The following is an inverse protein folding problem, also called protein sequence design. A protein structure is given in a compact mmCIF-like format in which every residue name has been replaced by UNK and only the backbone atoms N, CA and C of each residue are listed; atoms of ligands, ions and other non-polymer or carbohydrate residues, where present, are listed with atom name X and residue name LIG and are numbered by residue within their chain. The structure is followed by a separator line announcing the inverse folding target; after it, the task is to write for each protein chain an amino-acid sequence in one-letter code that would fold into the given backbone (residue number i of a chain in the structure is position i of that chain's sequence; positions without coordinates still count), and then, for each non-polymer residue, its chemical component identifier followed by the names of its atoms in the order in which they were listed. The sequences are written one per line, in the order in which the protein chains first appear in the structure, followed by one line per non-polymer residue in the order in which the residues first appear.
data_IF_108561057311
#
_entry.id   IF_108561057311
#
_cell.length_a   1.000
_cell.length_b   1.000
_cell.length_c   1.000
_cell.angle_alpha   90.00
_cell.angle_beta   90.00
_cell.angle_gamma   90.00
#
_symmetry.space_group_name_H-M   'P 1'
#
loop_
_entity.id
_entity.type
_entity.pdbx_description
1 polymer ?
#
# COMPACT_ATOMS: atom_id res chain seq x y z
N UNK A 1 0.17 11.19 -27.07
CA UNK A 1 1.51 12.28 -26.21
C UNK A 1 2.16 12.98 -27.75
N UNK A 2 2.15 14.03 -27.20
CA UNK A 2 3.25 14.40 -28.35
C UNK A 2 4.36 14.71 -27.66
N UNK A 3 5.48 13.87 -27.96
CA UNK A 3 6.60 14.42 -27.60
C UNK A 3 7.73 15.28 -28.72
N UNK A 4 8.12 16.62 -27.64
CA UNK A 4 8.40 17.67 -28.36
C UNK A 4 9.79 17.77 -27.69
N UNK A 5 10.93 17.68 -28.49
CA UNK A 5 12.47 18.33 -27.95
C UNK A 5 13.31 19.28 -28.98
N UNK A 6 14.38 19.55 -28.79
CA UNK A 6 15.44 20.39 -29.40
C UNK A 6 16.92 19.46 -28.78
N UNK A 7 17.83 19.91 -29.28
CA UNK A 7 19.21 19.52 -29.16
C UNK A 7 19.51 20.57 -28.12
N UNK A 8 19.30 21.92 -27.94
CA UNK A 8 19.79 23.05 -27.32
C UNK A 8 18.99 23.19 -26.05
N UNK A 9 19.40 23.54 -25.46
CA UNK A 9 18.77 23.65 -24.03
C UNK A 9 17.92 24.69 -23.82
N UNK A 10 18.63 25.99 -24.69
CA UNK A 10 17.77 27.65 -24.70
C UNK A 10 16.53 27.41 -25.83
N UNK A 11 16.46 26.40 -26.94
CA UNK A 11 15.51 26.28 -27.66
C UNK A 11 14.79 25.33 -27.15
N UNK A 12 15.10 24.43 -26.41
CA UNK A 12 13.78 23.75 -25.61
C UNK A 12 13.25 24.74 -24.58
N UNK A 13 13.72 25.29 -23.50
CA UNK A 13 12.92 26.06 -22.75
C UNK A 13 11.84 27.07 -23.90
N UNK A 14 12.21 27.88 -24.36
CA UNK A 14 11.38 28.61 -25.38
C UNK A 14 10.38 27.71 -25.67
N UNK A 15 10.35 26.45 -26.50
CA UNK A 15 9.47 25.64 -26.83
C UNK A 15 8.66 24.98 -25.44
N UNK A 16 9.16 25.18 -24.43
CA UNK A 16 8.01 24.90 -23.20
C UNK A 16 7.40 25.94 -22.66
N UNK A 17 8.11 27.25 -23.03
CA UNK A 17 6.99 28.03 -22.27
C UNK A 17 5.56 28.85 -23.95
N UNK A 18 6.58 28.46 -24.77
CA UNK A 18 5.64 28.27 -25.93
C UNK A 18 4.70 27.78 -26.11
N UNK A 19 4.74 26.24 -25.52
CA UNK A 19 3.59 25.65 -25.44
C UNK A 19 2.83 25.63 -24.56
N UNK A 20 2.97 25.88 -23.28
CA UNK A 20 2.68 26.32 -22.21
C UNK A 20 1.65 27.30 -22.24
N UNK A 21 1.68 28.59 -22.90
CA UNK A 21 1.27 29.74 -23.36
C UNK A 21 0.03 29.39 -24.49
N UNK A 22 0.50 28.68 -25.73
CA UNK A 22 -0.65 28.03 -26.44
C UNK A 22 -1.82 27.02 -25.78
N UNK A 23 -1.29 25.97 -24.77
CA UNK A 23 -2.70 25.36 -23.98
C UNK A 23 -2.90 26.08 -22.95
N UNK A 24 -2.46 27.18 -22.23
CA UNK A 24 -3.47 28.36 -21.56
C UNK A 24 -4.69 28.74 -22.60
N UNK A 25 -4.12 29.07 -23.57
CA UNK A 25 -4.92 30.01 -24.32
C UNK A 25 -6.27 29.32 -24.78
N UNK A 26 -6.44 27.59 -24.61
CA UNK A 26 -7.42 26.98 -25.04
C UNK A 26 -7.45 26.22 -23.52
N UNK A 27 -7.19 27.16 -23.07
CA UNK A 27 -7.83 26.54 -21.14
C UNK A 27 -7.49 25.44 -20.91
N UNK A 28 -6.50 24.85 -20.90
CA UNK A 28 -5.73 23.39 -21.01
C UNK A 28 -4.26 24.06 -20.13
N UNK A 29 -3.88 24.03 -18.77
CA UNK A 29 -3.11 24.21 -17.75
C UNK A 29 -1.74 23.38 -17.49
N UNK A 30 -0.54 22.90 -18.18
CA UNK A 30 -0.06 22.34 -17.99
C UNK A 30 1.09 22.42 -16.62
N UNK A 31 0.88 21.66 -15.70
CA UNK A 31 1.50 21.91 -14.35
C UNK A 31 2.54 20.63 -14.23
N UNK A 32 2.77 20.32 -15.20
CA UNK A 32 4.08 18.90 -15.06
C UNK A 32 4.76 18.63 -16.48
N UNK A 33 5.97 18.47 -16.05
CA UNK A 33 6.81 18.63 -17.44
C UNK A 33 7.75 17.38 -17.41
N UNK A 34 8.43 16.44 -18.26
CA UNK A 34 9.35 15.60 -17.60
C UNK A 34 10.71 16.32 -19.07
N UNK A 35 11.66 16.08 -18.30
CA UNK A 35 12.69 16.34 -19.21
C UNK A 35 14.18 15.85 -18.66
N UNK A 36 14.67 15.34 -19.46
CA UNK A 36 16.70 15.29 -19.21
C UNK A 36 17.12 16.05 -18.80
N UNK A 37 17.20 17.24 -18.50
CA UNK A 37 18.03 18.18 -18.05
C UNK A 37 17.12 18.65 -16.68
N UNK A 38 17.72 19.25 -15.96
CA UNK A 38 17.14 20.08 -14.95
C UNK A 38 16.75 21.37 -14.50
N UNK A 39 17.46 22.24 -15.48
CA UNK A 39 16.61 23.63 -15.98
C UNK A 39 15.50 23.75 -16.66
N UNK A 40 15.00 22.48 -17.11
CA UNK A 40 13.97 22.28 -18.07
C UNK A 40 13.03 22.02 -17.42
N UNK A 41 13.14 21.57 -15.73
CA UNK A 41 12.01 21.02 -14.89
C UNK A 41 11.27 22.56 -14.07
N UNK A 42 10.11 22.50 -13.85
CA UNK A 42 9.90 23.34 -12.91
C UNK A 42 10.68 23.68 -11.68
N UNK A 43 10.56 24.37 -10.69
CA UNK A 43 10.73 24.34 -9.48
C UNK A 43 10.27 23.58 -8.65
N UNK A 44 8.98 23.18 -8.74
CA UNK A 44 8.26 21.81 -8.06
C UNK A 44 8.63 20.59 -8.34
N UNK A 45 9.51 20.40 -9.57
CA UNK A 45 9.97 19.05 -10.01
C UNK A 45 11.34 19.06 -9.32
N UNK A 46 11.94 19.87 -8.43
CA UNK A 46 13.31 19.65 -8.07
C UNK A 46 13.51 18.90 -6.74
N UNK A 47 11.83 18.06 -6.74
CA UNK A 47 11.80 17.30 -5.50
C UNK A 47 10.63 16.53 -6.31
N UNK A 48 10.86 15.75 -6.91
CA UNK A 48 9.68 14.53 -7.22
C UNK A 48 8.55 13.69 -6.29
N UNK A 49 7.97 14.76 -5.95
CA UNK A 49 6.98 14.19 -4.69
C UNK A 49 5.34 14.01 -5.06
N UNK A 50 4.90 12.97 -4.57
CA UNK A 50 3.57 12.49 -4.47
C UNK A 50 3.08 13.22 -2.96
N UNK A 51 1.70 14.44 -3.55
CA UNK A 51 1.31 15.13 -2.30
C UNK A 51 0.01 14.61 -2.77
N UNK A 52 -1.04 14.75 -1.21
CA UNK A 52 -2.48 14.57 -1.42
C UNK A 52 -3.28 15.90 -1.28
N UNK A 53 -4.07 16.22 -1.77
CA UNK A 53 -4.36 17.40 -1.92
C UNK A 53 -5.18 18.19 -0.71
N UNK A 54 -5.72 19.14 0.05
CA UNK A 54 -6.37 19.19 0.72
C UNK A 54 -7.79 19.33 0.84
N UNK A 55 -8.79 18.31 1.63
CA UNK A 55 -9.89 18.29 1.74
C UNK A 55 -10.63 19.25 1.88
N UNK A 56 -12.09 20.02 0.91
CA UNK A 56 -12.70 20.96 1.53
C UNK A 56 -13.42 20.63 2.56
N UNK A 57 -12.88 20.97 3.85
CA UNK A 57 -13.51 20.23 5.16
C UNK A 57 -14.80 20.69 5.66
N UNK A 58 -14.95 22.05 5.30
CA UNK A 58 -16.70 22.24 5.63
C UNK A 58 -18.14 21.80 4.40
N UNK A 59 -17.18 21.10 3.47
CA UNK A 59 -18.29 19.98 2.75
C UNK A 59 -18.66 18.98 2.73
N UNK A 60 -17.23 18.45 3.53
CA UNK A 60 -16.87 17.02 3.74
C UNK A 60 -17.82 16.89 5.12
N UNK A 61 -17.05 17.40 5.80
CA UNK A 61 -17.93 17.25 7.73
C UNK A 61 -19.30 17.74 7.46
N UNK A 62 -19.94 18.37 6.70
CA UNK A 62 -21.54 18.72 6.57
C UNK A 62 -21.97 17.57 5.93
N UNK A 63 -21.43 16.30 6.02
CA UNK A 63 -22.11 15.06 5.77
C UNK A 63 -23.21 14.77 6.79
N UNK A 64 -23.87 14.69 6.51
CA UNK A 64 -25.33 14.37 7.34
C UNK A 64 -26.13 12.68 7.46
N UNK A 65 -25.90 12.74 6.20
CA UNK A 65 -26.15 11.31 6.50
C UNK A 65 -25.13 10.07 5.07
N UNK A 66 -25.94 9.01 5.97
CA UNK A 66 -24.85 7.55 5.25
C UNK A 66 -24.11 7.86 4.02
N UNK A 67 -25.18 8.01 2.90
CA UNK A 67 -24.79 8.35 1.69
C UNK A 67 -23.76 9.04 1.14
N UNK A 68 -23.96 10.31 1.85
CA UNK A 68 -23.09 11.73 1.70
C UNK A 68 -21.41 11.23 2.18
N UNK A 69 -21.59 10.84 3.68
CA UNK A 69 -20.06 9.69 4.18
C UNK A 69 -19.45 8.88 3.25
N UNK A 70 -20.21 7.70 2.68
CA UNK A 70 -19.54 6.80 1.77
C UNK A 70 -19.46 7.48 0.57
N UNK A 71 -19.71 8.61 0.05
CA UNK A 71 -19.13 9.30 -1.18
C UNK A 71 -18.25 10.13 -0.83
N UNK A 72 -18.45 10.44 0.23
CA UNK A 72 -16.72 11.46 0.76
C UNK A 72 -15.46 10.19 0.45
N UNK A 73 -15.35 8.86 1.50
CA UNK A 73 -14.95 7.97 1.53
C UNK A 73 -14.50 7.73 0.05
N UNK A 74 -15.26 7.75 -0.69
CA UNK A 74 -15.00 7.36 -2.34
C UNK A 74 -13.68 8.37 -3.25
N UNK A 75 -14.11 9.40 -2.83
CA UNK A 75 -13.62 10.85 -3.04
C UNK A 75 -12.33 10.66 -2.49
N UNK A 76 -11.66 10.14 -1.43
CA UNK A 76 -10.18 9.53 -1.12
C UNK A 76 -9.60 9.00 -2.13
N UNK A 77 -9.33 9.27 -3.39
CA UNK A 77 -8.54 8.55 -4.10
C UNK A 77 -7.22 7.91 -4.18
N UNK A 78 -7.55 6.79 -3.58
CA UNK A 78 -5.66 6.14 -3.48
C UNK A 78 -5.63 4.68 -3.82
N UNK A 79 -5.26 4.76 -4.96
CA UNK A 79 -5.21 3.35 -5.96
C UNK A 79 -4.00 2.45 -5.71
N UNK A 80 -2.60 3.50 -4.98
CA UNK A 80 -1.89 2.62 -4.62
C UNK A 80 -1.85 2.04 -3.04
N UNK A 81 -2.75 2.88 -1.92
CA UNK A 81 -2.91 2.94 -1.14
C UNK A 81 -1.85 3.06 0.47
N UNK A 82 -1.22 4.10 -0.49
CA UNK A 82 -0.39 4.76 0.38
C UNK A 82 -0.75 5.52 1.96
N UNK A 83 -2.49 5.95 1.65
CA UNK A 83 -3.45 6.16 2.51
C UNK A 83 -4.20 5.39 3.29
N UNK A 84 -3.32 4.08 2.87
CA UNK A 84 -4.50 3.00 3.56
C UNK A 84 -4.46 3.21 5.29
N UNK A 85 -3.81 3.62 6.43
CA UNK A 85 -3.62 4.06 7.65
C UNK A 85 -5.12 5.32 7.64
N UNK A 86 -4.89 6.19 7.10
CA UNK A 86 -5.87 7.54 6.71
C UNK A 86 -7.17 6.77 6.48
N UNK A 87 -7.44 5.89 5.39
CA UNK A 87 -8.64 5.23 4.78
C UNK A 87 -9.48 4.45 5.62
N UNK A 88 -8.62 3.10 5.69
CA UNK A 88 -8.98 2.36 6.77
C UNK A 88 -10.46 3.29 7.87
N UNK A 89 -9.46 4.29 8.89
CA UNK A 89 -10.78 4.51 10.00
C UNK A 89 -11.95 4.75 9.06
N UNK A 90 -12.15 5.30 8.06
CA UNK A 90 -13.11 6.03 7.08
C UNK A 90 -14.48 4.61 6.84
N UNK A 91 -13.41 3.29 6.49
CA UNK A 91 -14.26 2.17 6.09
C UNK A 91 -15.08 1.58 7.11
N UNK A 92 -14.34 1.86 8.67
CA UNK A 92 -14.18 0.94 9.72
C UNK A 92 -15.76 2.17 10.31
N UNK A 93 -15.66 3.24 9.94
CA UNK A 93 -16.52 4.38 10.57
C UNK A 93 -17.95 4.00 9.58
N UNK A 94 -17.99 3.43 8.47
CA UNK A 94 -18.83 3.02 7.14
C UNK A 94 -19.30 1.98 8.29
N UNK A 95 -18.65 0.49 8.21
CA UNK A 95 -19.10 -0.45 8.78
C UNK A 95 -20.21 -0.34 10.06
N UNK A 96 -19.45 0.54 11.13
CA UNK A 96 -20.13 0.58 12.19
C UNK A 96 -21.82 1.64 11.85
N UNK A 97 -22.09 2.22 10.46
CA UNK A 97 -23.21 2.75 10.16
C UNK A 97 -23.94 1.52 9.43
N UNK A 98 -23.40 1.13 8.82
CA UNK A 98 -24.23 -0.67 8.73
C UNK A 98 -24.69 -1.56 10.09
N UNK A 99 -23.74 -2.08 10.74
CA UNK A 99 -23.92 -2.21 12.06
C UNK A 99 -25.32 -1.52 12.57
N UNK A 100 -25.81 -0.62 12.89
CA UNK A 100 -25.88 0.36 13.73
C UNK A 100 -27.37 0.55 12.60
N UNK A 101 -27.29 -0.63 11.07
CA UNK A 101 -28.40 0.16 10.77
C UNK A 101 -28.89 1.27 10.28
N UNK A 102 -28.05 2.50 10.02
CA UNK A 102 -28.36 3.67 9.25
C UNK A 102 -28.85 3.50 8.17
N UNK A 103 -29.89 4.15 7.31
CA UNK A 103 -30.74 4.49 6.44
C UNK A 103 -29.99 5.47 5.71
N UNK A 104 -30.12 5.18 4.41
CA UNK A 104 -29.39 5.87 3.54
C UNK A 104 -29.39 7.53 3.71
N UNK A 105 -30.63 8.04 3.36
CA UNK A 105 -31.18 9.19 3.58
C UNK A 105 -31.08 10.15 4.83
N UNK A 106 -31.25 8.98 5.72
CA UNK A 106 -31.61 9.66 7.41
C UNK A 106 -30.76 10.58 7.59
N UNK A 107 -30.63 11.24 9.16
CA UNK A 107 -29.81 11.70 9.90
C UNK A 107 -28.86 10.74 10.28
N UNK A 108 -27.72 10.48 10.49
CA UNK A 108 -26.46 9.85 11.41
C UNK A 108 -26.83 10.01 12.79
N UNK A 109 -26.88 9.11 13.70
CA UNK A 109 -27.02 9.57 14.94
C UNK A 109 -25.41 10.68 15.20
N UNK A 110 -26.22 10.94 16.43
CA UNK A 110 -25.03 12.35 16.65
C UNK A 110 -23.32 11.61 16.98
N UNK A 111 -23.28 10.76 18.18
CA UNK A 111 -22.02 9.84 18.09
C UNK A 111 -21.01 9.73 17.05
N UNK A 112 -21.68 8.93 16.05
CA UNK A 112 -21.22 8.90 14.64
C UNK A 112 -20.98 9.87 13.72
N UNK A 113 -22.02 11.32 14.35
CA UNK A 113 -21.46 12.63 13.49
C UNK A 113 -20.23 13.22 13.85
N UNK A 114 -19.93 12.80 15.23
CA UNK A 114 -18.77 13.74 15.94
C UNK A 114 -17.47 12.89 15.17
N UNK A 115 -17.63 11.12 15.56
CA UNK A 115 -16.32 10.43 15.30
C UNK A 115 -16.04 10.90 13.18
N UNK A 116 -17.28 10.93 12.67
CA UNK A 116 -16.97 11.76 11.57
C UNK A 116 -16.32 12.72 10.80
N UNK A 117 -16.80 14.03 11.72
CA UNK A 117 -16.29 15.07 12.09
C UNK A 117 -15.16 15.57 12.26
N UNK A 118 -14.32 14.63 13.50
CA UNK A 118 -12.91 14.17 14.20
C UNK A 118 -12.30 13.66 13.22
N UNK A 119 -12.76 12.72 12.16
CA UNK A 119 -11.90 12.28 10.88
C UNK A 119 -11.38 13.16 10.25
N UNK A 120 -12.75 14.08 9.69
CA UNK A 120 -12.38 15.17 8.58
C UNK A 120 -11.99 15.95 9.38
N UNK A 121 -11.48 16.34 10.31
CA UNK A 121 -10.77 17.49 10.82
C UNK A 121 -9.09 16.94 10.56
N UNK A 122 -8.89 15.72 11.19
CA UNK A 122 -7.80 15.07 10.46
C UNK A 122 -6.54 15.37 8.96
N UNK A 123 -8.01 15.49 8.19
CA UNK A 123 -7.94 15.16 6.25
C UNK A 123 -7.44 16.83 6.26
N UNK A 124 -7.30 17.84 7.30
CA UNK A 124 -6.64 19.09 6.37
C UNK A 124 -5.65 18.91 6.95
N UNK A 125 -4.64 18.16 7.38
CA UNK A 125 -3.75 17.81 7.37
C UNK A 125 -2.72 17.05 6.23
N UNK A 126 -3.41 16.10 4.95
CA UNK A 126 -3.03 15.23 3.99
C UNK A 126 -2.30 16.27 3.49
N UNK A 127 -2.19 17.14 3.19
CA UNK A 127 -1.20 18.07 2.40
C UNK A 127 0.37 18.06 3.27
N UNK A 128 0.90 17.71 4.57
CA UNK A 128 1.90 17.69 4.91
C UNK A 128 2.31 16.15 4.65
N UNK A 129 1.45 15.32 3.69
CA UNK A 129 1.98 14.18 3.63
C UNK A 129 2.73 13.83 2.17
N UNK A 130 4.21 13.62 2.15
CA UNK A 130 4.88 13.70 1.19
C UNK A 130 5.74 12.14 1.03
N UNK A 131 5.29 11.72 -0.46
CA UNK A 131 5.56 10.55 -1.03
C UNK A 131 6.63 10.28 -1.99
N UNK A 132 7.98 10.19 -1.88
CA UNK A 132 8.80 10.51 -2.88
C UNK A 132 8.46 9.21 -4.14
N UNK A 133 8.23 9.64 -5.53
CA UNK A 133 8.11 8.60 -6.46
C UNK A 133 8.76 8.74 -7.20
N UNK A 134 10.32 8.69 -7.05
CA UNK A 134 11.74 8.03 -7.40
C UNK A 134 11.74 7.10 -6.09
N UNK A 135 11.79 5.90 -6.72
CA UNK A 135 11.75 4.53 -6.18
C UNK A 135 13.45 4.36 -5.74
N UNK A 136 14.18 4.98 -6.39
CA UNK A 136 15.84 4.63 -5.83
C UNK A 136 16.02 4.17 -7.31
N UNK A 137 17.29 3.81 -7.39
CA UNK A 137 18.25 2.94 -8.03
C UNK A 137 19.17 3.35 -9.27
N UNK A 138 19.80 2.62 -9.79
CA UNK A 138 21.13 2.68 -11.12
C UNK A 138 21.69 1.44 -11.55
N UNK A 139 22.19 1.52 -12.46
CA UNK A 139 22.75 0.38 -13.19
C UNK A 139 23.43 -0.05 -11.93
N UNK A 140 24.05 -1.60 -11.78
CA UNK A 140 24.15 -2.14 -10.84
C UNK A 140 23.87 -2.41 -9.19
N UNK A 141 22.27 -1.52 -9.16
CA UNK A 141 21.34 -2.20 -7.87
C UNK A 141 21.00 -3.71 -7.88
N UNK A 142 21.15 -4.35 -6.51
CA UNK A 142 19.97 -5.37 -6.61
C UNK A 142 18.50 -4.97 -5.90
N UNK A 143 17.60 -5.95 -6.47
CA UNK A 143 16.39 -5.31 -5.59
C UNK A 143 15.42 -6.14 -4.96
N UNK A 144 14.96 -5.90 -4.22
CA UNK A 144 14.36 -7.19 -3.04
C UNK A 144 12.78 -6.62 -2.95
N UNK A 145 11.70 -7.16 -2.85
CA UNK A 145 10.74 -6.87 -2.56
C UNK A 145 10.37 -7.71 -1.19
N UNK A 146 9.57 -6.31 -0.50
CA UNK A 146 9.70 -7.00 1.18
C UNK A 146 8.16 -6.48 2.00
N UNK A 147 7.35 -7.27 2.01
CA UNK A 147 5.88 -7.30 2.40
C UNK A 147 5.16 -7.68 3.67
N UNK A 148 4.81 -6.79 4.03
CA UNK A 148 4.12 -6.87 5.21
C UNK A 148 2.90 -7.17 5.49
N UNK A 149 1.99 -8.21 6.73
CA UNK A 149 1.01 -8.24 6.71
C UNK A 149 0.19 -7.97 8.35
N UNK A 150 -0.32 -7.96 8.35
CA UNK A 150 -1.47 -7.65 9.95
C UNK A 150 -2.54 -8.00 10.06
N UNK A 151 -3.42 -8.17 11.01
CA UNK A 151 -4.58 -8.35 11.36
C UNK A 151 -5.08 -7.96 12.93
N UNK A 152 -6.36 -7.01 12.58
CA UNK A 152 -6.93 -6.44 13.88
C UNK A 152 -7.88 -7.28 13.82
N UNK A 153 -9.02 -7.27 14.76
CA UNK A 153 -10.31 -7.39 15.22
C UNK A 153 -11.72 -6.45 14.32
N UNK A 154 -11.05 -5.42 13.98
CA UNK A 154 -11.73 -4.62 13.13
C UNK A 154 -11.23 -4.47 11.39
N UNK A 155 -9.84 -5.06 11.48
CA UNK A 155 -9.51 -5.22 10.06
C UNK A 155 -7.82 -5.67 9.68
N UNK A 156 -7.97 -5.78 8.68
CA UNK A 156 -6.76 -6.52 8.06
C UNK A 156 -6.09 -5.53 6.89
N UNK A 157 -4.36 -6.19 6.54
CA UNK A 157 -3.72 -4.97 5.83
C UNK A 157 -2.54 -6.00 5.54
N UNK A 158 -2.11 -5.24 4.11
CA UNK A 158 -0.98 -6.00 3.96
C UNK A 158 -0.31 -4.58 3.24
N UNK A 159 1.01 -4.37 3.37
CA UNK A 159 1.71 -3.40 3.13
C UNK A 159 3.17 -3.73 1.90
N UNK A 160 3.70 -3.55 0.70
CA UNK A 160 4.34 -4.04 -0.22
C UNK A 160 5.55 -2.85 -0.29
N UNK A 161 7.23 -2.84 0.10
CA UNK A 161 7.71 -2.56 -0.14
C UNK A 161 8.99 -2.56 -0.84
N UNK A 162 9.84 -2.00 -1.74
CA UNK A 162 10.89 -2.34 -2.49
C UNK A 162 12.54 -1.93 -1.83
N UNK A 163 13.10 -2.54 -1.15
CA UNK A 163 14.44 -2.30 -1.13
C UNK A 163 15.31 -2.40 -2.21
N UNK A 164 16.20 -1.72 -2.35
CA UNK A 164 17.65 -1.30 -2.83
C UNK A 164 18.68 -1.65 -2.17
N UNK A 165 19.37 -1.87 -2.65
CA UNK A 165 20.92 -2.00 -2.92
C UNK A 165 21.71 -1.99 -3.58
N UNK A 166 23.21 -0.53 -3.23
CA UNK A 166 23.62 0.63 -4.33
C UNK A 166 25.04 -0.51 -4.07
N UNK A 167 25.01 -1.66 -3.64
CA UNK A 167 26.36 -2.65 -3.65
C UNK A 167 27.70 -2.04 -2.91
N UNK A 168 27.71 -0.49 -2.25
CA UNK A 168 28.67 0.39 -1.62
C UNK A 168 27.94 0.45 0.02
N UNK A 169 27.45 -0.69 0.22
CA UNK A 169 26.67 -0.76 1.82
C UNK A 169 25.51 0.46 2.16
N UNK A 170 24.95 1.29 0.86
CA UNK A 170 24.08 2.37 1.22
C UNK A 170 22.44 1.23 0.80
N UNK A 171 21.40 0.85 1.75
CA UNK A 171 20.17 0.36 1.57
C UNK A 171 19.15 1.37 1.22
N UNK A 172 18.58 1.85 0.20
CA UNK A 172 16.83 2.46 0.02
C UNK A 172 16.04 1.94 0.18
N UNK A 173 14.69 2.25 1.04
CA UNK A 173 13.38 1.07 1.12
C UNK A 173 12.69 2.21 0.65
N UNK A 174 11.53 2.39 -0.67
CA UNK A 174 10.52 2.81 -0.33
C UNK A 174 8.93 2.30 -0.64
N UNK A 175 8.11 2.85 -0.22
CA UNK A 175 6.58 1.95 0.17
C UNK A 175 6.16 2.07 -1.50
N UNK A 176 6.01 0.71 -2.09
CA UNK A 176 5.44 0.26 -3.16
C UNK A 176 3.87 0.98 -2.92
N UNK A 177 3.04 0.00 -2.27
CA UNK A 177 2.28 0.03 -2.56
C UNK A 177 0.96 -0.98 -1.02
N UNK A 178 -0.09 -0.33 -0.76
CA UNK A 178 -0.30 -0.76 0.69
C UNK A 178 -1.96 -1.48 -0.07
N UNK A 179 -2.74 -2.02 0.81
CA UNK A 179 -3.97 -2.35 0.87
C UNK A 179 -4.33 -2.84 2.66
N UNK A 180 -5.94 -2.17 2.63
CA UNK A 180 -6.27 -2.44 4.07
C UNK A 180 -8.00 -2.84 3.45
N UNK A 181 -8.48 -3.89 4.64
CA UNK A 181 -9.47 -4.36 4.23
C UNK A 181 -10.37 -4.16 5.68
N UNK A 182 -11.45 -4.10 5.76
CA UNK A 182 -12.71 -4.52 6.98
C UNK A 182 -12.91 -5.41 7.44
N UNK A 183 -12.82 -6.08 8.09
CA UNK A 183 -12.87 -7.27 9.11
C UNK A 183 -14.33 -7.94 8.90
N UNK A 184 -14.81 -9.10 8.30
CA UNK A 184 -16.55 -9.46 8.16
C UNK A 184 -17.02 -8.74 9.72
N UNK A 185 -18.09 -8.96 9.62
CA UNK A 185 -18.85 -8.46 10.49
C UNK A 185 -19.27 -9.72 11.61
N UNK A 186 -19.44 -10.70 10.61
CA UNK A 186 -19.37 -11.95 11.52
C UNK A 186 -18.00 -11.98 12.01
N UNK A 187 -18.40 -12.50 13.41
CA UNK A 187 -17.07 -12.93 13.70
C UNK A 187 -16.15 -13.65 13.90
N UNK A 188 -15.00 -13.28 13.33
CA UNK A 188 -13.81 -14.50 12.84
C UNK A 188 -12.78 -14.50 13.78
N UNK A 189 -11.92 -15.40 13.72
CA UNK A 189 -11.11 -15.97 14.90
C UNK A 189 -9.54 -14.94 14.95
N UNK A 190 -9.29 -14.22 15.33
CA UNK A 190 -8.15 -13.06 15.57
C UNK A 190 -7.08 -14.01 14.24
N UNK A 191 -6.33 -14.99 14.30
CA UNK A 191 -5.71 -16.00 13.48
C UNK A 191 -6.02 -15.99 12.13
N UNK A 192 -7.44 -16.08 12.02
CA UNK A 192 -8.06 -16.62 10.93
C UNK A 192 -7.88 -15.18 10.45
N UNK A 193 -8.08 -14.17 10.81
CA UNK A 193 -8.20 -12.84 10.34
C UNK A 193 -6.36 -12.29 9.82
N UNK A 194 -5.69 -13.06 10.63
CA UNK A 194 -4.28 -12.54 10.55
C UNK A 194 -3.85 -13.50 8.97
N UNK A 195 -4.17 -14.91 8.64
CA UNK A 195 -4.01 -15.42 7.90
C UNK A 195 -4.62 -14.84 6.12
N UNK A 196 -5.98 -14.00 6.71
CA UNK A 196 -6.76 -13.20 5.49
C UNK A 196 -5.71 -11.80 4.93
N UNK A 197 -4.76 -11.37 6.32
CA UNK A 197 -4.11 -10.15 5.93
C UNK A 197 -2.68 -11.13 4.69
N UNK A 198 -2.32 -11.86 5.11
CA UNK A 198 -1.30 -12.75 4.71
C UNK A 198 -1.54 -13.46 2.98
N UNK A 199 -2.92 -13.46 3.21
CA UNK A 199 -3.49 -13.85 1.61
C UNK A 199 -3.58 -12.57 0.76
N UNK A 200 -3.87 -11.96 1.40
CA UNK A 200 -4.24 -10.16 1.27
C UNK A 200 -2.83 -9.32 0.48
N UNK A 201 -1.66 -9.71 1.18
CA UNK A 201 -0.21 -9.13 1.01
C UNK A 201 0.20 -10.23 -0.15
N UNK A 202 -0.04 -11.79 -0.35
CA UNK A 202 0.29 -12.67 -1.86
C UNK A 202 -0.22 -12.04 -3.25
N UNK A 203 -1.71 -11.41 -2.57
CA UNK A 203 -2.18 -10.78 -4.15
C UNK A 203 -1.85 -9.58 -4.17
N UNK A 204 -1.30 -8.55 -3.04
CA UNK A 204 -0.51 -7.02 -3.28
C UNK A 204 0.33 -7.47 -3.80
N UNK A 205 1.28 -8.56 -3.78
CA UNK A 205 2.55 -8.55 -4.07
C UNK A 205 2.64 -9.35 -5.59
N UNK A 206 1.80 -10.07 -6.22
CA UNK A 206 1.31 -10.34 -7.41
C UNK A 206 1.02 -9.40 -8.47
N UNK A 207 0.28 -8.40 -7.54
CA UNK A 207 -0.45 -7.08 -8.59
C UNK A 207 0.90 -6.10 -8.92
N UNK A 208 1.71 -6.19 -7.97
CA UNK A 208 2.75 -5.15 -8.56
C UNK A 208 4.00 -6.06 -8.83
N UNK A 209 4.21 -7.10 -8.73
CA UNK A 209 4.75 -8.12 -10.20
C UNK A 209 4.57 -7.73 -11.40
N UNK A 210 3.44 -7.53 -11.87
CA UNK A 210 3.26 -7.07 -12.98
C UNK A 210 3.77 -6.34 -14.02
N UNK A 211 4.18 -5.50 -13.43
CA UNK A 211 5.33 -4.34 -13.18
C UNK A 211 7.00 -5.20 -13.69
N UNK A 212 7.20 -5.50 -14.80
CA UNK A 212 8.55 -5.87 -15.42
C UNK A 212 9.64 -5.55 -14.59
N UNK A 213 9.90 -4.65 -14.00
CA UNK A 213 11.06 -4.10 -13.33
C UNK A 213 11.01 -5.06 -12.03
N UNK A 214 9.72 -5.19 -11.55
CA UNK A 214 9.93 -6.15 -10.32
C UNK A 214 9.38 -7.80 -10.41
N UNK A 215 9.93 -7.95 -11.57
CA UNK A 215 9.20 -9.53 -12.28
C UNK A 215 10.63 -10.03 -11.81
N UNK A 216 10.27 -11.45 -11.02
CA UNK A 216 11.41 -12.53 -10.82
C UNK A 216 12.25 -12.13 -9.45
N UNK A 217 12.13 -10.90 -9.10
CA UNK A 217 12.53 -10.12 -7.62
C UNK A 217 12.34 -11.20 -6.66
N UNK A 218 13.37 -11.70 -6.00
CA UNK A 218 13.99 -12.43 -4.08
C UNK A 218 12.17 -11.43 -3.41
N UNK A 219 11.39 -12.45 -3.22
CA UNK A 219 10.12 -11.88 -2.27
C UNK A 219 10.26 -12.30 -0.51
N UNK A 220 10.23 -11.07 0.58
CA UNK A 220 10.33 -11.53 1.68
C UNK A 220 9.25 -11.00 2.56
N UNK A 221 8.13 -12.43 2.85
CA UNK A 221 7.24 -11.70 3.58
C UNK A 221 7.24 -11.91 5.47
N UNK A 222 6.65 -10.90 5.97
CA UNK A 222 6.90 -10.71 7.07
C UNK A 222 5.60 -10.44 7.77
N UNK A 223 5.00 -11.33 9.00
CA UNK A 223 4.23 -12.17 9.89
C UNK A 223 4.24 -11.75 11.13
N UNK A 224 3.51 -10.82 11.94
CA UNK A 224 4.14 -11.12 13.47
C UNK A 224 3.57 -11.96 14.29
N UNK A 225 2.01 -12.74 13.54
CA UNK A 225 1.77 -14.37 13.69
C UNK A 225 2.17 -15.68 13.79
N UNK A 226 2.85 -16.18 15.19
CA UNK A 226 3.15 -17.49 14.60
C UNK A 226 2.55 -18.28 14.80
N UNK A 227 1.26 -18.23 14.77
CA UNK A 227 0.37 -19.33 14.41
C UNK A 227 0.11 -19.22 12.38
N UNK A 228 -0.17 -18.19 11.84
CA UNK A 228 0.03 -18.09 10.47
C UNK A 228 1.21 -18.96 10.00
N UNK A 229 2.73 -18.23 10.36
CA UNK A 229 3.65 -19.08 10.20
C UNK A 229 3.77 -20.56 9.92
N UNK A 230 3.43 -21.13 11.02
CA UNK A 230 3.16 -22.43 11.59
C UNK A 230 1.91 -22.91 10.87
N UNK A 231 0.96 -22.59 10.40
CA UNK A 231 0.04 -23.13 9.38
C UNK A 231 0.68 -23.30 7.70
N UNK A 232 1.38 -22.04 7.22
CA UNK A 232 2.50 -21.87 6.23
C UNK A 232 3.40 -22.92 6.47
N UNK A 233 4.00 -23.62 7.46
CA UNK A 233 4.68 -24.75 7.37
C UNK A 233 4.60 -26.24 6.96
N UNK A 234 2.97 -26.52 6.90
CA UNK A 234 2.66 -27.49 6.50
C UNK A 234 1.38 -27.71 5.52
N UNK A 235 1.48 -28.83 4.80
CA UNK A 235 0.46 -28.99 3.50
C UNK A 235 -0.94 -28.79 3.99
N UNK A 236 -1.83 -28.52 3.05
CA UNK A 236 -2.86 -27.23 3.29
C UNK A 236 -4.37 -28.43 3.54
N UNK A 237 -3.58 -30.00 3.21
CA UNK A 237 -4.37 -31.08 4.10
C UNK A 237 -4.96 -31.03 5.18
N UNK A 238 -3.60 -30.18 6.17
CA UNK A 238 -3.52 -30.68 7.47
C UNK A 238 -4.29 -29.63 8.22
N UNK A 239 -5.52 -29.08 7.44
CA UNK A 239 -6.01 -28.04 7.60
C UNK A 239 -7.75 -27.75 7.20
N UNK A 240 -8.38 -27.58 8.47
CA UNK A 240 -9.78 -27.59 7.66
C UNK A 240 -9.76 -26.53 7.07
N UNK A 241 -10.95 -26.24 5.68
CA UNK A 241 -10.82 -25.72 4.70
C UNK A 241 -10.95 -24.42 4.54
N UNK A 242 -11.44 -23.33 5.49
CA UNK A 242 -10.81 -22.31 5.66
C UNK A 242 -9.70 -21.39 5.54
N UNK A 243 -8.39 -22.42 6.42
CA UNK A 243 -6.88 -22.32 6.64
C UNK A 243 -6.55 -23.00 5.38
N UNK A 244 -7.11 -24.57 5.13
CA UNK A 244 -6.24 -24.76 3.91
C UNK A 244 -6.00 -23.87 2.84
N UNK A 245 -7.29 -23.65 2.04
CA UNK A 245 -8.01 -22.70 1.17
C UNK A 245 -6.54 -21.32 1.21
N UNK A 246 -6.61 -20.94 2.00
CA UNK A 246 -5.31 -19.90 2.03
C UNK A 246 -4.24 -20.23 1.91
N UNK A 247 -3.49 -21.26 2.69
CA UNK A 247 -2.64 -21.43 2.47
C UNK A 247 -2.00 -22.40 1.18
N UNK A 248 -3.26 -22.68 0.65
CA UNK A 248 -3.12 -23.34 -0.32
C UNK A 248 -3.03 -22.29 -1.39
N UNK A 249 -3.13 -20.99 -1.82
CA UNK A 249 -3.61 -20.49 -2.30
C UNK A 249 -1.81 -19.00 -2.09
N UNK A 250 -1.34 -18.99 -0.95
CA UNK A 250 -0.02 -18.73 -0.55
C UNK A 250 0.87 -19.54 -0.87
N UNK A 251 0.95 -20.45 -0.99
CA UNK A 251 1.74 -21.56 -1.34
C UNK A 251 2.30 -22.05 -2.75
N UNK A 252 0.62 -21.38 -3.29
CA UNK A 252 0.68 -21.78 -5.12
C UNK A 252 1.14 -20.62 -5.61
N UNK A 253 1.04 -19.65 -5.35
CA UNK A 253 0.69 -18.37 -5.91
C UNK A 253 3.11 -17.64 -5.33
N UNK A 254 3.17 -18.01 -4.35
CA UNK A 254 4.21 -17.10 -4.44
C UNK A 254 5.59 -18.48 -3.15
N UNK A 255 5.72 -19.63 -4.58
CA UNK A 255 6.38 -20.54 -3.50
C UNK A 255 7.53 -20.25 -3.45
N UNK A 256 8.01 -19.10 -3.95
CA UNK A 256 9.57 -18.83 -4.17
C UNK A 256 9.65 -17.93 -2.79
N UNK A 257 8.66 -17.08 -2.36
CA UNK A 257 8.55 -16.25 -1.39
C UNK A 257 8.82 -17.13 -0.01
N UNK A 258 10.20 -15.79 0.70
CA UNK A 258 10.66 -16.50 1.98
C UNK A 258 9.32 -15.67 3.17
N UNK A 259 9.00 -16.91 4.34
CA UNK A 259 8.41 -16.21 5.47
C UNK A 259 9.18 -16.04 6.38
N UNK A 260 9.24 -14.99 7.36
CA UNK A 260 9.50 -14.75 8.37
C UNK A 260 8.69 -14.17 9.67
N UNK A 261 8.93 -14.14 10.92
CA UNK A 261 8.56 -13.45 11.90
C UNK A 261 9.05 -11.85 11.98
N UNK A 262 8.15 -10.97 12.17
CA UNK A 262 8.50 -9.37 12.45
C UNK A 262 7.84 -9.53 14.33
N UNK A 263 8.32 -8.28 14.71
CA UNK A 263 7.58 -7.88 16.07
C UNK A 263 6.77 -6.68 15.73
N UNK A 264 5.86 -7.20 16.21
CA UNK A 264 4.41 -6.33 16.04
C UNK A 264 4.34 -4.56 16.26
N UNK A 265 5.63 -4.94 17.01
CA UNK A 265 5.88 -2.59 17.03
C UNK A 265 6.88 -2.62 16.14
N UNK A 266 7.37 -3.15 14.88
CA UNK A 266 7.98 -3.30 13.71
C UNK A 266 7.22 -3.45 12.27
N UNK A 267 6.16 -4.10 12.86
CA UNK A 267 4.94 -4.17 11.88
C UNK A 267 4.25 -3.13 10.83
N UNK A 268 4.94 -2.55 9.69
CA UNK A 268 4.08 -0.86 9.23
C UNK A 268 2.64 -1.36 8.88
N UNK A 269 2.13 -2.56 8.89
CA UNK A 269 0.71 -2.96 8.40
C UNK A 269 -0.23 -2.76 9.67
N UNK A 270 0.50 -2.53 11.20
CA UNK A 270 -0.18 -2.55 12.40
C UNK A 270 -1.09 -1.17 12.18
N UNK A 271 -0.23 -0.14 11.68
CA UNK A 271 -0.56 1.30 11.18
C UNK A 271 -1.93 0.79 10.45
N UNK A 272 -1.74 0.37 9.04
CA UNK A 272 -3.02 -0.19 8.03
C UNK A 272 -4.32 -1.22 8.87
N UNK A 273 -4.37 -1.30 10.08
CA UNK A 273 -5.28 -2.61 10.21
C UNK A 273 -5.60 -1.28 11.90
N UNK A 274 -4.48 -0.73 12.15
CA UNK A 274 -5.52 0.21 13.45
C UNK A 274 -6.18 1.69 12.70
N UNK A 275 -5.12 2.06 12.08
CA UNK A 275 -5.61 3.49 11.50
C UNK A 275 -4.99 4.31 12.35
N UNK A 276 -4.30 5.41 11.49
CA UNK A 276 -3.57 6.78 11.85
C UNK A 276 -4.06 8.03 11.70
N UNK A 277 -3.44 9.07 12.13
CA UNK A 277 -3.95 10.50 11.73
C UNK A 277 -3.35 10.76 10.82
N UNK A 278 -3.44 11.96 9.69
CA UNK A 278 -2.70 12.21 8.78
C UNK A 278 -1.30 12.93 8.89
N UNK A 279 -1.66 13.53 10.12
CA UNK A 279 -0.04 14.28 10.32
C UNK A 279 0.78 13.42 11.05
N UNK A 280 0.31 12.58 12.01
CA UNK A 280 0.79 11.38 12.31
C UNK A 280 1.47 10.65 11.57
N UNK A 281 0.84 9.91 10.59
CA UNK A 281 1.31 9.28 9.41
C UNK A 281 2.71 10.07 8.61
N UNK A 282 2.75 10.95 8.51
CA UNK A 282 3.45 12.32 7.66
C UNK A 282 4.52 12.00 8.43
N UNK A 283 4.75 11.88 9.80
CA UNK A 283 5.56 11.69 10.63
C UNK A 283 6.46 10.49 11.24
N UNK A 284 5.16 9.30 10.49
CA UNK A 284 5.92 7.88 10.75
C UNK A 284 7.01 7.27 9.78
N UNK A 285 8.01 7.32 10.61
CA UNK A 285 8.93 6.60 9.61
C UNK A 285 8.79 5.19 9.45
N UNK A 286 8.49 4.48 10.42
CA UNK A 286 7.88 3.03 10.34
C UNK A 286 7.12 2.82 8.97
N UNK A 287 6.09 4.17 8.54
CA UNK A 287 5.13 3.89 7.36
C UNK A 287 5.89 4.01 6.18
N UNK A 288 6.09 5.13 6.40
CA UNK A 288 7.32 6.19 4.84
C UNK A 288 8.78 4.50 4.10
N UNK A 289 9.45 4.45 5.41
CA UNK A 289 10.82 4.43 5.29
C UNK A 289 10.83 2.90 6.33
N UNK A 290 9.92 2.23 6.50
CA UNK A 290 9.52 0.83 6.64
C UNK A 290 10.67 0.49 8.13
N UNK A 291 11.03 -0.52 8.32
CA UNK A 291 11.56 -0.53 9.97
C UNK A 291 12.92 -0.35 9.57
N UNK A 292 13.54 0.30 10.52
CA UNK A 292 14.90 0.75 10.56
C UNK A 292 15.94 -0.29 10.17
N UNK A 293 16.10 -1.41 10.93
CA UNK A 293 16.60 -2.67 10.20
C UNK A 293 16.61 -2.99 8.97
N UNK A 294 15.92 -3.14 7.99
CA UNK A 294 15.57 -2.98 6.59
C UNK A 294 16.48 -2.01 5.68
N UNK A 295 16.97 -1.04 6.28
CA UNK A 295 17.82 -0.42 5.68
C UNK A 295 18.88 -0.52 5.93
N UNK A 296 19.46 -1.69 6.78
CA UNK A 296 21.05 -1.89 7.16
C UNK A 296 21.41 -3.59 6.48
N UNK A 297 22.42 -3.87 6.40
CA UNK A 297 22.38 -5.51 5.97
C UNK A 297 21.83 -6.87 6.70
N UNK A 298 21.32 -7.41 5.66
CA UNK A 298 20.48 -8.71 5.97
C UNK A 298 21.24 -9.60 6.87
N UNK A 299 22.44 -9.44 7.22
CA UNK A 299 23.57 -9.69 8.90
C UNK A 299 22.60 -9.65 10.17
N UNK A 300 22.38 -8.41 10.03
CA UNK A 300 21.82 -7.59 10.58
C UNK A 300 20.58 -7.38 11.49
N UNK A 301 19.80 -7.86 10.29
CA UNK A 301 18.38 -8.06 10.76
C UNK A 301 18.21 -8.58 12.16
N UNK A 302 17.49 -8.52 12.40
CA UNK A 302 16.56 -9.56 14.13
C UNK A 302 16.20 -10.87 13.50
N UNK A 303 17.04 -11.45 13.55
CA UNK A 303 16.39 -12.82 12.52
C UNK A 303 15.84 -13.69 13.18
N UNK A 304 14.67 -13.47 12.75
CA UNK A 304 13.77 -14.81 12.97
C UNK A 304 14.20 -16.17 13.06
N UNK A 305 13.68 -16.74 14.53
CA UNK A 305 14.36 -18.59 14.54
C UNK A 305 13.81 -19.12 13.08
N UNK A 306 14.74 -19.74 12.24
CA UNK A 306 14.29 -19.89 11.21
C UNK A 306 13.68 -19.50 9.71
N UNK A 307 14.12 -19.04 8.65
CA UNK A 307 13.11 -18.63 8.23
C UNK A 307 12.32 -20.04 7.17
N UNK A 308 10.91 -19.53 6.77
CA UNK A 308 10.03 -20.64 6.83
C UNK A 308 9.85 -20.57 4.93
N UNK A 309 10.81 -21.62 4.96
CA UNK A 309 10.47 -22.24 3.13
C UNK A 309 9.03 -22.59 3.49
N UNK A 310 8.30 -22.20 2.50
CA UNK A 310 6.63 -22.46 1.90
C UNK A 310 6.90 -24.01 1.66
N UNK A 311 6.13 -24.65 2.25
CA UNK A 311 5.90 -26.14 1.45
C UNK A 311 5.47 -26.45 -0.13
N UNK A 312 5.72 -26.57 -0.74
CA UNK A 312 5.42 -26.16 -2.39
C UNK A 312 3.86 -27.66 -2.58
N UNK A 313 2.79 -26.78 -2.87
CA UNK A 313 1.86 -27.67 -3.21
C UNK A 313 2.43 -27.99 -5.00
N UNK A 314 2.72 -28.68 -5.36
CA UNK A 314 2.62 -29.10 -6.96
C UNK A 314 1.70 -28.43 -7.23
N UNK A 315 1.55 -28.06 -8.36
CA UNK A 315 0.87 -27.13 -9.45
C UNK A 315 -0.16 -28.36 -9.71
N UNK A 316 -1.32 -27.94 -9.90
CA UNK A 316 -2.20 -29.04 -10.95
C UNK A 316 -1.55 -29.13 -12.46
N UNK A 317 -0.62 -30.26 -12.71
CA UNK A 317 -0.29 -30.41 -13.97
C UNK A 317 -1.98 -30.27 -14.64
N UNK A 318 -1.96 -29.52 -16.07
CA UNK A 318 -3.08 -29.54 -16.84
C UNK A 318 -3.39 -31.27 -17.35
N UNK A 319 -4.42 -31.25 -16.62
CA UNK A 319 -5.30 -32.98 -17.10
C UNK A 319 -5.79 -32.28 -18.51
N UNK A 320 -5.10 -32.53 -19.61
CA UNK A 320 -5.20 -32.37 -20.70
C UNK A 320 -4.69 -33.43 -21.56
N UNK A 321 -4.27 -34.76 -20.87
CA UNK A 321 -4.24 -35.81 -21.74
C UNK A 321 -4.30 -37.27 -21.58
N UNK A 322 -5.15 -37.72 -20.47
CA UNK A 322 -5.40 -39.26 -20.26
C UNK A 322 -7.18 -39.20 -20.55
N UNK A 323 -7.64 -39.58 -22.05
CA UNK A 323 -9.00 -39.86 -22.33
C UNK A 323 -7.96 -40.53 -23.62
N UNK A 324 -7.66 -41.26 -23.83
CA UNK A 324 -8.27 -42.18 -25.33
C UNK A 324 -8.37 -43.41 -24.85
#
# INVERSE_FOLDING_TARGET
MKVIGADDLPVTIRKRVELTELLASAGIELDKWAANDQELLPDSAQQDNFKFNAVNLENVAAAYMKRSVLSNIARLFDPLGWLAPVTVMAKILMQDMWILKCDWYSPLPAEIRERWYDYCKGLSALPSLSIERWLGGTVNCSYQIHGFSDASSRAYAAVVYLRIDEGNGRFWVSLLAAKSKVAPVKTVSIPNLELCGAALLVKLILHVTKLEFLRGLPIFAWSDSQIVLTWLRKHPCHWKTFVANRVSLIQTELPSATWAHVPTKENPADLATRGVQPRELANCALWCQCPAWLSLSPTEWAQPADPVRVNHARPRSEESEILT
#
